data_IF_859414266361
#
_entry.id   IF_859414266361
#
_cell.length_a   1.000
_cell.length_b   1.000
_cell.length_c   1.000
_cell.angle_alpha   90.00
_cell.angle_beta   90.00
_cell.angle_gamma   90.00
#
_symmetry.space_group_name_H-M   'P 1'
#
loop_
_entity.id
_entity.type
_entity.pdbx_description
1 polymer ?
#
# COMPACT_ATOMS: atom_id res chain seq x y z
N UNK A 1 0.49 0.06 33.17
CA UNK A 1 1.85 0.52 33.36
C UNK A 1 2.78 0.48 32.12
N UNK A 2 2.53 1.74 31.50
CA UNK A 2 3.48 2.17 30.40
C UNK A 2 4.96 1.37 30.34
N UNK A 3 5.11 0.64 29.38
CA UNK A 3 6.69 0.47 29.21
C UNK A 3 7.35 1.42 28.85
N UNK A 4 8.44 2.01 28.73
CA UNK A 4 8.68 3.59 28.59
C UNK A 4 9.40 3.01 26.77
N UNK A 5 8.83 3.44 26.15
CA UNK A 5 9.05 3.66 24.67
C UNK A 5 10.72 3.96 24.78
N UNK A 6 11.73 3.67 24.16
CA UNK A 6 13.17 4.00 24.01
C UNK A 6 12.97 4.44 21.98
N UNK A 7 12.93 5.54 21.75
CA UNK A 7 13.19 5.99 20.40
C UNK A 7 14.54 5.87 20.37
N UNK A 8 15.23 5.80 19.02
CA UNK A 8 16.65 6.14 18.45
C UNK A 8 16.31 6.43 17.21
N UNK A 9 17.06 7.83 17.15
CA UNK A 9 16.70 8.36 15.59
C UNK A 9 17.88 8.42 14.78
N UNK A 10 18.01 7.67 13.40
CA UNK A 10 18.42 8.31 12.79
C UNK A 10 18.66 9.01 11.97
N UNK A 11 19.14 10.11 11.80
CA UNK A 11 18.34 11.35 11.20
C UNK A 11 18.99 11.60 10.02
N UNK A 12 20.30 10.61 9.25
CA UNK A 12 21.31 11.32 8.08
C UNK A 12 20.98 10.18 7.03
N UNK A 13 20.07 9.27 6.72
CA UNK A 13 19.87 8.32 5.91
C UNK A 13 18.31 8.14 5.28
N UNK A 14 18.07 8.43 4.25
CA UNK A 14 17.14 8.80 3.81
C UNK A 14 16.84 7.10 3.43
N UNK A 15 15.50 6.60 3.53
CA UNK A 15 15.16 4.91 3.43
C UNK A 15 13.56 4.94 2.08
N UNK A 16 12.98 6.55 1.66
CA UNK A 16 12.31 6.09 1.11
C UNK A 16 12.72 6.40 -0.34
N UNK A 17 13.61 5.73 -0.35
CA UNK A 17 14.60 6.34 -1.88
C UNK A 17 14.52 4.53 -2.84
N UNK A 18 13.85 3.74 -2.90
CA UNK A 18 13.87 2.66 -3.68
C UNK A 18 14.73 1.54 -3.66
N UNK A 19 16.08 1.78 -2.77
CA UNK A 19 16.97 0.89 -3.14
C UNK A 19 16.96 0.28 -1.33
N UNK A 20 17.84 -0.86 -1.84
CA UNK A 20 17.94 -1.77 -0.47
C UNK A 20 18.79 -0.82 0.34
N UNK A 21 17.80 -1.31 1.68
CA UNK A 21 19.03 -1.07 3.09
C UNK A 21 19.54 -1.73 3.68
N UNK A 22 20.36 -1.73 4.57
CA UNK A 22 20.75 -2.49 5.41
C UNK A 22 20.83 -2.11 6.82
N UNK A 23 19.65 -3.54 7.55
CA UNK A 23 19.44 -2.33 9.25
C UNK A 23 20.29 -3.81 10.04
N UNK A 24 20.54 -3.27 10.92
CA UNK A 24 21.44 -4.72 12.03
C UNK A 24 21.01 -3.90 13.32
N UNK A 25 20.35 -4.43 14.09
CA UNK A 25 20.32 -3.98 15.26
C UNK A 25 21.10 -4.99 16.74
N UNK A 26 22.16 -4.63 17.29
CA UNK A 26 22.81 -5.55 18.73
C UNK A 26 22.73 -4.46 19.80
N UNK A 27 22.27 -5.91 20.42
CA UNK A 27 21.92 -5.74 22.38
C UNK A 27 22.49 -6.08 22.92
N UNK A 28 23.56 -5.80 23.79
CA UNK A 28 23.98 -6.51 24.38
C UNK A 28 23.80 -6.05 26.39
N UNK A 29 22.86 -6.45 26.86
CA UNK A 29 22.12 -5.64 28.06
C UNK A 29 21.75 -4.43 27.76
N UNK A 30 22.44 -3.24 28.53
CA UNK A 30 22.01 -1.73 28.45
C UNK A 30 22.86 -1.37 27.44
N UNK A 31 23.54 -2.40 26.69
CA UNK A 31 24.89 -1.37 25.13
C UNK A 31 23.41 -1.93 23.92
N UNK A 32 23.06 -0.40 23.47
CA UNK A 32 22.27 -0.97 22.33
C UNK A 32 23.14 -0.30 20.96
N UNK A 33 23.56 -1.25 19.90
CA UNK A 33 24.69 -0.89 18.67
C UNK A 33 23.33 -0.56 17.57
N UNK A 34 22.74 0.34 16.93
CA UNK A 34 21.91 0.04 15.40
C UNK A 34 23.24 0.79 14.64
N UNK A 35 22.81 0.10 13.62
CA UNK A 35 23.58 0.19 12.01
C UNK A 35 22.24 0.61 11.04
N UNK A 36 22.60 1.26 10.41
CA UNK A 36 21.48 2.00 9.10
C UNK A 36 22.45 1.76 8.41
N UNK A 37 22.73 0.99 6.84
CA UNK A 37 23.76 1.34 6.10
C UNK A 37 25.15 1.61 6.64
N UNK A 38 25.45 2.46 6.12
CA UNK A 38 27.23 2.71 6.77
C UNK A 38 27.05 3.69 8.36
N UNK A 39 25.54 4.26 8.50
CA UNK A 39 25.45 5.16 9.95
C UNK A 39 25.13 3.73 11.20
N UNK A 40 26.19 4.32 12.37
CA UNK A 40 26.27 3.49 13.21
C UNK A 40 26.04 4.31 14.48
N UNK A 41 25.28 4.11 15.33
CA UNK A 41 24.93 4.41 16.27
C UNK A 41 25.23 3.95 17.45
N UNK A 42 25.43 4.34 18.91
CA UNK A 42 24.74 3.75 19.82
C UNK A 42 24.84 4.38 20.92
N UNK A 43 23.38 3.63 21.87
CA UNK A 43 22.38 4.41 23.08
C UNK A 43 22.57 3.19 24.13
N UNK A 44 23.13 3.81 25.37
CA UNK A 44 22.57 2.99 26.46
C UNK A 44 21.07 3.17 27.23
N UNK A 45 20.58 1.88 27.04
CA UNK A 45 19.54 2.22 27.53
C UNK A 45 19.30 1.89 29.42
N UNK A 46 18.67 2.79 29.72
CA UNK A 46 17.97 3.29 31.02
C UNK A 46 16.99 2.11 31.89
N UNK A 47 16.59 0.97 31.67
CA UNK A 47 15.86 0.42 31.92
C UNK A 47 15.91 -0.62 33.10
N UNK A 48 15.15 -1.51 33.76
CA UNK A 48 15.43 -2.66 34.76
C UNK A 48 15.25 -3.76 34.37
N UNK A 49 15.00 -3.65 32.71
CA UNK A 49 15.05 -5.61 32.28
C UNK A 49 15.88 -5.44 30.71
N UNK A 50 16.49 -6.30 30.48
CA UNK A 50 17.07 -5.97 28.98
C UNK A 50 17.21 -7.00 28.22
N UNK A 51 15.92 -7.87 28.51
CA UNK A 51 15.71 -8.98 27.89
C UNK A 51 14.70 -8.62 26.69
N UNK A 52 15.35 -8.65 25.38
CA UNK A 52 14.50 -8.68 24.79
C UNK A 52 13.70 -10.09 23.86
N UNK A 53 12.61 -9.72 24.56
CA UNK A 53 11.69 -10.91 24.38
C UNK A 53 11.59 -12.34 25.19
N UNK A 54 10.71 -13.29 25.19
CA UNK A 54 11.23 -14.59 26.03
C UNK A 54 11.02 -14.98 24.59
N UNK A 55 11.76 -16.06 23.65
CA UNK A 55 11.49 -17.21 22.79
C UNK A 55 10.56 -18.01 23.16
N UNK A 56 10.67 -18.37 24.27
CA UNK A 56 9.29 -19.82 25.07
C UNK A 56 8.17 -19.04 25.54
N UNK A 57 8.03 -17.82 25.75
CA UNK A 57 6.32 -17.39 26.26
C UNK A 57 6.14 -16.12 25.34
N UNK A 58 7.03 -15.64 24.10
CA UNK A 58 6.64 -14.91 23.30
C UNK A 58 5.48 -15.51 22.39
N UNK A 59 4.82 -14.72 21.67
CA UNK A 59 3.56 -14.49 20.66
C UNK A 59 4.48 -14.77 19.47
N UNK A 60 3.86 -15.40 18.17
CA UNK A 60 4.61 -15.42 17.34
C UNK A 60 5.32 -14.07 16.83
N UNK A 61 6.19 -14.07 15.87
CA UNK A 61 7.07 -13.31 15.23
C UNK A 61 6.47 -12.59 14.06
N UNK A 62 5.73 -11.23 13.29
CA UNK A 62 5.24 -10.57 12.77
C UNK A 62 6.22 -9.56 11.93
N UNK A 63 6.32 -9.64 10.55
CA UNK A 63 7.11 -9.10 9.75
C UNK A 63 6.47 -8.14 8.49
N UNK A 64 6.52 -7.21 8.58
CA UNK A 64 5.57 -5.89 7.65
C UNK A 64 4.33 -5.99 7.91
N UNK A 65 3.53 -6.79 8.82
CA UNK A 65 2.50 -6.40 9.45
C UNK A 65 1.27 -7.08 10.03
N UNK A 66 0.70 -6.76 11.34
CA UNK A 66 0.26 -7.83 11.93
C UNK A 66 -1.34 -8.22 11.62
N UNK A 67 -1.86 -9.35 11.53
CA UNK A 67 -2.90 -10.42 10.66
C UNK A 67 -4.06 -9.53 11.72
N UNK A 68 -5.13 -8.94 10.97
CA UNK A 68 -6.49 -8.53 11.60
C UNK A 68 -7.00 -9.33 11.94
N UNK A 69 -7.07 -10.59 11.01
CA UNK A 69 -7.83 -11.50 11.50
C UNK A 69 -7.34 -12.81 12.25
N UNK A 70 -8.35 -13.52 13.23
CA UNK A 70 -8.06 -14.61 14.23
C UNK A 70 -7.33 -14.74 15.51
N UNK A 71 -8.70 -14.73 16.26
CA UNK A 71 -8.71 -15.21 18.21
C UNK A 71 -7.07 -15.58 18.98
N UNK A 72 -6.26 -15.24 18.29
CA UNK A 72 -4.36 -14.87 18.98
C UNK A 72 -4.64 -14.03 20.30
N UNK A 73 -5.70 -12.87 20.28
CA UNK A 73 -5.48 -11.75 21.00
C UNK A 73 -5.05 -12.36 22.65
N UNK A 74 -4.98 -13.47 22.67
CA UNK A 74 -4.77 -13.56 24.37
C UNK A 74 -3.27 -13.93 24.85
N UNK A 75 -2.49 -14.49 23.09
CA UNK A 75 -1.15 -14.42 23.25
C UNK A 75 -0.35 -13.37 22.70
N UNK A 76 -0.82 -12.25 22.16
CA UNK A 76 -0.19 -11.21 21.53
C UNK A 76 0.34 -10.15 22.53
N UNK A 77 1.72 -9.79 22.85
CA UNK A 77 1.94 -8.89 23.92
C UNK A 77 1.66 -7.39 23.74
N UNK A 78 0.73 -7.36 22.26
CA UNK A 78 0.42 -5.58 22.08
C UNK A 78 -0.58 -6.14 21.07
N UNK A 79 -1.68 -6.48 21.50
CA UNK A 79 -3.05 -6.32 20.05
C UNK A 79 -2.99 -4.81 19.40
N UNK A 80 -2.97 -4.36 19.79
CA UNK A 80 -3.06 -2.63 19.10
C UNK A 80 -2.39 -2.37 18.28
N UNK A 81 -0.86 -3.16 18.24
CA UNK A 81 -0.28 -2.90 17.28
C UNK A 81 -0.87 -3.37 15.59
N UNK A 82 -2.07 -4.01 15.47
CA UNK A 82 -2.86 -4.69 14.08
C UNK A 82 -3.56 -3.32 13.53
N UNK A 83 -3.51 -1.94 14.03
CA UNK A 83 -4.03 -0.75 13.57
C UNK A 83 -2.77 0.37 13.10
N UNK A 84 -1.54 -0.88 13.03
CA UNK A 84 -0.65 0.37 12.82
C UNK A 84 -0.11 0.21 11.31
N UNK A 85 0.05 1.20 10.79
CA UNK A 85 0.15 0.99 8.71
C UNK A 85 0.90 0.44 8.81
N UNK A 86 0.66 -0.62 7.60
CA UNK A 86 1.35 -1.82 7.66
C UNK A 86 2.49 -1.65 6.73
N UNK A 87 3.24 -2.10 6.45
CA UNK A 87 4.66 -2.05 5.87
C UNK A 87 4.56 -1.95 4.40
N UNK A 88 4.86 -1.20 3.26
CA UNK A 88 4.79 -1.27 1.84
C UNK A 88 6.20 -1.70 1.21
N UNK A 89 6.28 -3.01 0.58
CA UNK A 89 8.21 -2.99 0.38
C UNK A 89 8.45 -4.42 0.33
N UNK A 90 9.77 -4.36 0.36
CA UNK A 90 10.42 -5.61 0.27
C UNK A 90 11.53 -5.75 1.09
N UNK A 91 11.25 -6.87 1.47
CA UNK A 91 12.49 -7.36 2.54
C UNK A 91 13.03 -8.65 2.35
N UNK A 92 14.41 -8.80 2.51
CA UNK A 92 15.00 -10.38 2.31
C UNK A 92 16.38 -10.16 3.04
N UNK A 93 16.88 -11.52 3.29
CA UNK A 93 17.77 -11.42 3.90
C UNK A 93 17.71 -11.12 5.41
N UNK A 94 16.47 -11.71 6.51
CA UNK A 94 15.69 -11.48 7.66
C UNK A 94 16.85 -12.43 8.27
N UNK A 95 17.75 -12.21 9.38
CA UNK A 95 18.39 -13.00 10.11
C UNK A 95 18.27 -12.38 11.66
N UNK A 96 18.10 -13.88 12.90
CA UNK A 96 18.08 -13.29 13.89
C UNK A 96 18.81 -14.44 14.97
N UNK A 97 18.96 -14.08 16.05
CA UNK A 97 19.67 -15.33 16.55
C UNK A 97 18.89 -15.67 17.51
N UNK A 98 19.00 -17.42 17.92
CA UNK A 98 17.89 -18.25 18.52
C UNK A 98 19.09 -18.67 19.51
N UNK A 99 19.33 -18.34 20.99
CA UNK A 99 20.20 -19.02 22.05
C UNK A 99 19.56 -20.10 22.44
N UNK A 100 20.31 -21.26 22.79
CA UNK A 100 21.98 -21.50 21.96
C UNK A 100 22.08 -21.45 20.34
N UNK A 101 21.03 -22.07 20.03
CA UNK A 101 21.08 -22.43 18.79
C UNK A 101 21.79 -21.75 17.84
N UNK A 102 22.13 -20.15 17.90
CA UNK A 102 23.07 -19.62 17.04
C UNK A 102 22.35 -19.00 15.92
N UNK A 103 22.77 -18.21 14.66
CA UNK A 103 22.07 -17.47 14.22
C UNK A 103 21.02 -18.35 13.24
N UNK A 104 20.32 -17.58 13.02
CA UNK A 104 18.57 -18.52 12.24
C UNK A 104 18.47 -17.90 11.01
N UNK A 105 17.88 -18.38 9.85
CA UNK A 105 16.99 -17.59 9.08
C UNK A 105 15.39 -18.11 9.50
N UNK A 106 14.23 -17.45 10.06
CA UNK A 106 12.88 -17.56 10.42
C UNK A 106 12.50 -18.95 9.54
N UNK A 107 12.00 -19.95 10.00
CA UNK A 107 11.36 -20.64 9.63
C UNK A 107 10.36 -19.99 9.86
N UNK A 108 9.60 -19.70 7.94
CA UNK A 108 7.95 -19.38 7.90
C UNK A 108 7.04 -19.96 8.30
N UNK A 109 5.94 -19.42 8.90
CA UNK A 109 5.14 -20.38 9.64
C UNK A 109 4.23 -20.29 8.76
N UNK A 110 3.74 -18.83 8.00
CA UNK A 110 2.73 -18.95 7.15
C UNK A 110 2.87 -17.50 6.63
N UNK A 111 2.52 -16.82 5.26
CA UNK A 111 2.61 -15.57 4.64
C UNK A 111 1.02 -15.49 3.82
N UNK A 112 0.93 -13.93 4.31
CA UNK A 112 -0.80 -14.06 3.13
C UNK A 112 -0.42 -12.57 2.36
N UNK A 113 -0.43 -12.90 0.99
CA UNK A 113 -0.41 -11.66 -0.10
C UNK A 113 1.33 -11.39 0.14
N UNK A 114 2.05 -11.86 0.29
CA UNK A 114 3.63 -11.79 -0.02
C UNK A 114 4.25 -12.43 -1.38
N UNK A 115 4.71 -11.47 -2.01
CA UNK A 115 5.71 -11.88 -2.79
C UNK A 115 6.47 -12.86 -2.69
N UNK A 116 7.30 -13.75 -3.25
CA UNK A 116 8.47 -14.33 -3.57
C UNK A 116 9.51 -13.75 -4.14
N UNK A 117 9.40 -13.17 -5.31
CA UNK A 117 10.56 -12.31 -5.77
C UNK A 117 10.36 -10.69 -5.69
N UNK A 118 11.34 -10.54 -6.23
CA UNK A 118 11.19 -8.51 -6.68
C UNK A 118 11.11 -8.27 -8.05
N UNK A 119 10.66 -9.63 -8.70
CA UNK A 119 10.45 -9.38 -10.17
C UNK A 119 9.83 -7.96 -10.96
N UNK A 120 10.57 -7.12 -11.18
CA UNK A 120 9.16 -6.01 -11.86
C UNK A 120 8.72 -6.82 -13.47
N UNK A 121 7.66 -7.35 -13.33
CA UNK A 121 7.17 -7.64 -14.55
C UNK A 121 6.71 -6.81 -15.51
N UNK A 122 6.50 -5.30 -14.93
CA UNK A 122 6.54 -4.44 -15.88
C UNK A 122 7.44 -3.79 -16.59
N UNK A 123 8.65 -3.61 -15.86
CA UNK A 123 9.98 -3.26 -16.22
C UNK A 123 10.76 -2.79 -17.41
N UNK A 124 10.52 -4.35 -17.86
CA UNK A 124 11.10 -4.39 -19.44
C UNK A 124 10.55 -4.48 -20.54
N UNK A 125 9.27 -4.76 -20.59
CA UNK A 125 8.58 -4.52 -21.62
C UNK A 125 6.70 -4.82 -20.98
N UNK A 126 6.01 -4.09 -21.05
CA UNK A 126 4.56 -4.07 -20.64
C UNK A 126 3.75 -5.12 -21.29
N UNK A 127 3.30 -6.05 -20.36
CA UNK A 127 1.81 -6.95 -21.66
C UNK A 127 1.12 -6.23 -21.69
N UNK A 128 0.56 -4.85 -21.35
CA UNK A 128 -1.01 -4.31 -21.54
C UNK A 128 -0.50 -3.99 -22.61
N UNK A 129 -2.12 -3.99 -23.75
CA UNK A 129 -1.95 -3.29 -25.01
C UNK A 129 -2.96 -2.03 -24.99
N UNK A 130 -3.24 -1.39 -25.91
CA UNK A 130 -3.97 -0.10 -25.44
C UNK A 130 -4.05 0.94 -24.90
N UNK A 131 -3.11 1.57 -24.31
CA UNK A 131 -2.50 1.93 -23.12
C UNK A 131 -3.54 1.60 -21.55
N UNK A 132 -3.32 0.26 -20.96
CA UNK A 132 -3.29 -0.02 -20.30
C UNK A 132 -2.24 -0.22 -18.88
N UNK A 133 -2.66 0.23 -17.95
CA UNK A 133 -1.92 0.18 -16.71
C UNK A 133 -1.41 -1.14 -16.24
N UNK A 134 0.44 -1.44 -16.48
CA UNK A 134 0.91 -2.56 -15.80
C UNK A 134 1.02 -2.61 -14.31
N UNK A 135 0.72 -3.21 -13.93
CA UNK A 135 0.95 -3.36 -12.50
C UNK A 135 1.73 -5.02 -12.05
N UNK A 136 2.70 -4.93 -11.33
CA UNK A 136 3.50 -6.14 -11.05
C UNK A 136 2.60 -6.77 -9.78
N UNK A 137 1.93 -8.72 -10.12
CA UNK A 137 1.45 -8.86 -8.69
C UNK A 137 2.15 -10.15 -8.76
N UNK A 138 1.54 -11.01 -7.61
CA UNK A 138 2.15 -11.92 -7.30
C UNK A 138 2.36 -13.26 -8.13
N UNK A 139 1.27 -13.49 -9.28
CA UNK A 139 0.92 -14.37 -10.23
C UNK A 139 1.45 -13.54 -11.72
N UNK A 140 2.44 -12.50 -11.66
CA UNK A 140 2.92 -12.17 -12.85
C UNK A 140 2.64 -10.33 -13.00
N UNK A 141 2.51 -9.96 -14.26
CA UNK A 141 2.18 -9.12 -14.50
C UNK A 141 0.74 -8.74 -14.74
N UNK A 142 -0.32 -7.82 -14.15
CA UNK A 142 -1.68 -7.60 -14.54
C UNK A 142 -2.11 -6.11 -15.00
N UNK A 143 -2.76 -5.88 -15.66
CA UNK A 143 -3.33 -4.98 -16.24
C UNK A 143 -4.74 -4.00 -15.80
N UNK A 144 -4.61 -3.23 -15.66
CA UNK A 144 -6.01 -2.17 -15.13
C UNK A 144 -6.24 -1.60 -16.47
N UNK A 145 -7.32 -2.01 -17.19
CA UNK A 145 -7.94 -1.10 -18.34
C UNK A 145 -8.99 -0.52 -18.08
N UNK A 146 -9.49 0.10 -16.60
CA UNK A 146 -10.78 0.85 -16.20
C UNK A 146 -10.50 1.97 -16.92
N UNK A 147 -9.74 2.78 -17.35
CA UNK A 147 -9.56 3.71 -18.08
C UNK A 147 -9.02 4.08 -19.20
N UNK A 148 -9.18 2.64 -19.55
CA UNK A 148 -9.17 2.24 -21.21
C UNK A 148 -10.62 2.23 -22.19
N UNK A 149 -10.17 2.11 -23.41
CA UNK A 149 -11.78 1.61 -24.00
C UNK A 149 -11.64 0.49 -24.19
N UNK A 150 -10.73 -0.84 -23.66
CA UNK A 150 -10.93 -1.89 -23.70
C UNK A 150 -10.88 -3.06 -22.52
N UNK A 151 -10.77 -3.96 -22.56
CA UNK A 151 -11.08 -5.23 -21.58
C UNK A 151 -10.26 -6.41 -21.72
N UNK A 152 -10.52 -7.43 -20.92
CA UNK A 152 -9.76 -8.63 -20.64
C UNK A 152 -8.47 -8.26 -19.76
N UNK A 153 -7.59 -9.25 -20.18
CA UNK A 153 -6.61 -9.27 -19.43
C UNK A 153 -5.35 -8.78 -19.35
N UNK A 154 -5.59 -8.59 -21.00
CA UNK A 154 -4.03 -7.18 -21.30
C UNK A 154 -4.80 -6.39 -21.92
N UNK A 155 -6.35 -5.76 -21.74
CA UNK A 155 -6.87 -4.76 -22.14
C UNK A 155 -6.95 -5.20 -23.95
N UNK A 156 -6.36 -6.28 -23.98
CA UNK A 156 -7.27 -6.82 -25.81
C UNK A 156 -8.21 -6.53 -26.58
N UNK A 157 -9.72 -6.69 -25.62
CA UNK A 157 -10.69 -6.87 -26.11
C UNK A 157 -11.70 -5.17 -26.21
N UNK A 158 -11.98 -4.98 -26.96
CA UNK A 158 -12.96 -3.21 -26.81
C UNK A 158 -14.09 -3.58 -26.00
N UNK A 159 -14.13 -2.54 -25.55
CA UNK A 159 -15.12 -2.27 -24.56
C UNK A 159 -16.47 -2.35 -25.00
N UNK A 160 -17.42 -2.99 -25.66
CA UNK A 160 -19.13 -2.64 -26.32
C UNK A 160 -19.46 -1.85 -24.56
N UNK A 161 -19.27 -0.33 -25.01
CA UNK A 161 -19.76 0.51 -24.29
C UNK A 161 -21.44 0.52 -24.24
N UNK A 162 -22.49 0.42 -23.58
CA UNK A 162 -23.46 0.93 -23.75
C UNK A 162 -23.81 2.30 -23.53
N UNK A 163 -24.25 2.66 -24.58
CA UNK A 163 -24.42 4.45 -25.02
C UNK A 163 -25.99 4.83 -24.26
N UNK A 164 -25.47 6.05 -23.36
CA UNK A 164 -26.81 6.30 -22.51
C UNK A 164 -27.40 7.89 -23.23
N UNK A 165 -28.67 7.77 -24.03
CA UNK A 165 -29.34 8.70 -24.88
C UNK A 165 -29.75 9.83 -23.54
N UNK A 166 -29.35 11.08 -23.64
CA UNK A 166 -29.80 12.17 -22.95
C UNK A 166 -30.80 13.48 -24.18
N UNK A 167 -31.61 13.57 -23.54
CA UNK A 167 -32.61 14.73 -24.71
C UNK A 167 -32.49 16.04 -23.99
N UNK A 168 -32.12 16.02 -22.54
CA UNK A 168 -31.87 17.42 -21.77
C UNK A 168 -32.61 17.87 -20.71
N UNK A 169 -33.66 16.72 -20.84
CA UNK A 169 -34.09 16.54 -19.23
C UNK A 169 -33.66 15.38 -18.43
N UNK A 170 -33.31 14.39 -19.09
CA UNK A 170 -32.94 12.84 -18.18
C UNK A 170 -31.48 13.00 -17.45
N UNK A 171 -31.50 12.34 -16.21
CA UNK A 171 -30.35 12.23 -15.26
C UNK A 171 -30.16 11.32 -15.05
N UNK A 172 -28.80 10.64 -14.29
CA UNK A 172 -28.11 9.32 -14.05
C UNK A 172 -27.17 9.66 -12.40
N UNK A 173 -27.92 9.59 -11.23
CA UNK A 173 -26.60 9.45 -10.24
C UNK A 173 -26.71 8.47 -9.85
N UNK A 174 -25.39 8.06 -9.13
CA UNK A 174 -25.09 6.61 -8.32
C UNK A 174 -24.79 6.81 -6.67
N UNK A 175 -25.24 6.20 -5.87
CA UNK A 175 -24.81 6.26 -4.27
C UNK A 175 -23.20 6.12 -4.18
N UNK A 176 -22.41 7.14 -3.83
CA UNK A 176 -21.38 6.40 -3.67
C UNK A 176 -20.74 5.84 -2.20
N UNK A 177 -21.76 5.73 -0.90
CA UNK A 177 -21.59 5.57 0.09
C UNK A 177 -21.35 3.88 0.34
N UNK A 178 -22.12 3.22 -0.33
CA UNK A 178 -22.08 1.90 -0.56
C UNK A 178 -20.68 0.97 -1.42
N UNK A 179 -19.78 2.12 -1.50
CA UNK A 179 -18.62 1.06 -2.22
C UNK A 179 -17.34 1.49 -2.02
N UNK A 180 -17.49 2.36 -0.25
CA UNK A 180 -16.48 2.17 0.21
C UNK A 180 -15.73 1.75 1.34
N UNK A 181 -14.88 0.68 0.40
CA UNK A 181 -14.21 0.01 1.38
C UNK A 181 -12.65 0.64 1.09
N UNK A 182 -12.94 2.33 1.76
CA UNK A 182 -11.77 3.08 2.10
C UNK A 182 -12.77 4.29 2.34
N UNK A 183 -12.36 5.18 3.51
CA UNK A 183 -12.88 6.33 3.23
C UNK A 183 -11.25 6.64 2.54
N UNK A 184 -11.64 7.52 1.58
CA UNK A 184 -10.90 7.85 0.29
C UNK A 184 -9.86 8.72 0.46
N UNK A 185 -9.28 8.84 1.76
CA UNK A 185 -7.96 9.96 1.77
C UNK A 185 -7.14 10.00 0.43
N UNK A 186 -7.69 9.44 -0.53
CA UNK A 186 -7.01 9.74 -1.96
C UNK A 186 -7.42 11.04 -2.35
N UNK A 187 -5.70 11.54 -2.41
CA UNK A 187 -5.65 12.86 -3.42
C UNK A 187 -6.00 12.68 -4.87
N UNK A 188 -6.65 11.84 -5.57
CA UNK A 188 -6.51 11.74 -6.88
C UNK A 188 -8.13 10.84 -6.86
N UNK A 189 -8.31 11.64 -7.59
CA UNK A 189 -10.01 11.20 -8.74
C UNK A 189 -9.36 11.31 -10.28
N UNK A 190 -9.62 9.96 -10.77
CA UNK A 190 -9.41 9.53 -12.10
C UNK A 190 -11.31 9.55 -12.55
N UNK A 191 -11.46 10.40 -13.95
CA UNK A 191 -12.56 10.28 -14.35
C UNK A 191 -12.93 10.38 -16.40
N UNK A 192 -12.62 9.24 -16.54
CA UNK A 192 -12.61 9.15 -17.94
C UNK A 192 -14.26 8.89 -18.61
N UNK A 193 -14.89 9.95 -19.75
CA UNK A 193 -16.22 9.87 -20.23
C UNK A 193 -15.89 9.82 -21.86
N UNK A 194 -16.65 9.79 -22.67
CA UNK A 194 -16.97 9.49 -24.07
C UNK A 194 -18.35 10.06 -24.00
N UNK A 195 -18.10 11.37 -25.01
CA UNK A 195 -19.38 12.17 -25.06
C UNK A 195 -19.72 12.55 -26.24
N UNK A 196 -20.86 12.83 -27.12
CA UNK A 196 -21.46 13.41 -28.24
C UNK A 196 -22.29 14.34 -27.84
N UNK A 197 -22.52 15.65 -28.50
CA UNK A 197 -23.60 16.61 -28.36
C UNK A 197 -23.59 17.54 -29.57
N UNK A 198 -24.85 17.49 -30.19
CA UNK A 198 -25.82 19.12 -31.03
C UNK A 198 -25.36 20.31 -30.28
N UNK A 199 -25.12 20.12 -28.98
CA UNK A 199 -25.13 21.34 -28.03
C UNK A 199 -23.96 21.82 -27.74
N UNK A 200 -23.65 23.73 -27.74
CA UNK A 200 -22.50 23.99 -27.68
C UNK A 200 -22.84 24.25 -25.79
N UNK A 201 -23.34 23.70 -25.26
CA UNK A 201 -23.64 24.26 -23.55
C UNK A 201 -24.13 23.00 -23.25
N UNK A 202 -23.18 22.15 -21.96
CA UNK A 202 -24.18 21.44 -20.90
C UNK A 202 -23.25 20.98 -19.90
N UNK A 203 -23.75 20.50 -18.62
CA UNK A 203 -23.15 19.53 -17.64
C UNK A 203 -22.70 18.17 -18.11
N UNK A 204 -21.81 18.03 -18.29
CA UNK A 204 -21.17 16.34 -17.93
C UNK A 204 -21.25 15.55 -16.64
N UNK A 205 -20.44 16.22 -15.99
CA UNK A 205 -19.99 15.74 -14.45
C UNK A 205 -20.84 16.84 -13.09
N UNK A 206 -21.10 16.20 -12.54
CA UNK A 206 -21.22 16.89 -11.17
C UNK A 206 -20.74 15.94 -9.57
N UNK A 207 -20.05 15.89 -8.91
CA UNK A 207 -19.80 14.93 -7.79
C UNK A 207 -19.49 16.22 -6.52
N UNK A 208 -19.19 15.32 -5.27
CA UNK A 208 -19.37 15.65 -4.13
C UNK A 208 -20.62 17.34 -3.60
N UNK A 209 -20.02 17.84 -2.73
CA UNK A 209 -21.32 19.08 -1.56
C UNK A 209 -20.33 20.11 -2.56
N UNK A 210 -21.33 20.16 -3.90
CA UNK A 210 -21.40 20.84 -4.78
C UNK A 210 -19.59 21.69 -5.48
N UNK A 211 -18.39 21.10 -5.30
CA UNK A 211 -17.04 21.84 -5.57
C UNK A 211 -17.22 21.16 -6.79
N UNK A 212 -16.99 19.75 -7.24
CA UNK A 212 -16.54 19.32 -8.40
C UNK A 212 -17.46 19.65 -9.36
N UNK A 213 -17.02 19.85 -10.86
CA UNK A 213 -17.99 19.84 -11.81
C UNK A 213 -17.11 19.67 -13.45
N UNK A 214 -17.38 19.32 -14.47
CA UNK A 214 -17.17 19.52 -15.27
C UNK A 214 -18.77 19.91 -16.32
N UNK A 215 -18.07 21.33 -16.62
CA UNK A 215 -18.84 21.59 -17.78
C UNK A 215 -18.27 22.05 -19.30
N UNK A 216 -19.16 22.08 -20.20
CA UNK A 216 -18.73 22.53 -21.53
C UNK A 216 -19.85 23.47 -22.03
N UNK A 217 -19.47 24.78 -22.01
CA UNK A 217 -19.25 26.01 -22.60
C UNK A 217 -18.49 26.31 -23.57
N UNK A 218 -19.47 26.95 -24.42
CA UNK A 218 -18.84 27.22 -26.34
C UNK A 218 -18.09 26.50 -26.73
N UNK A 219 -18.05 25.24 -26.54
CA UNK A 219 -17.13 24.00 -27.16
C UNK A 219 -15.91 24.23 -26.20
N UNK A 220 -16.38 24.45 -25.26
CA UNK A 220 -14.65 24.33 -24.14
C UNK A 220 -14.88 23.58 -23.17
N UNK A 221 -14.34 22.62 -22.82
CA UNK A 221 -15.05 21.71 -21.31
C UNK A 221 -13.80 22.64 -20.05
N UNK A 222 -14.86 22.97 -19.19
CA UNK A 222 -14.10 23.54 -18.00
C UNK A 222 -14.00 22.46 -16.85
N UNK A 223 -13.33 22.33 -15.96
CA UNK A 223 -13.08 21.73 -14.67
C UNK A 223 -12.95 22.72 -13.89
N UNK A 224 -14.31 22.54 -12.75
CA UNK A 224 -14.21 23.47 -11.59
C UNK A 224 -13.93 22.54 -10.26
N UNK A 225 -13.40 23.43 -9.49
CA UNK A 225 -13.07 22.47 -8.31
C UNK A 225 -13.25 23.93 -7.43
#
# INVERSE_FOLDING_TARGET
>A
MERPVHSIRVEQVRVDDGKWHKFVLFQAWENVKIQLDSTVLFKILTQRSFVFGNLRTNSDVFVGGIPTDVHQFGKMSSPLRRHTKRFAGAIKNLVYRLYPQGVSSPQLISSRGTRLTDDDYCALESPCKNSGRCFSTNDGASCDCSFTDFNGRICEKPKTGQALSFFGHEWIGYDVTNHTSSLIQNRFENISIHFRTAHPNGLLFAAGDKSVSLILKSQIIYFKD
#
